data_IF_055842620307
#
_entry.id   IF_055842620307
#
_cell.length_a   1.000
_cell.length_b   1.000
_cell.length_c   1.000
_cell.angle_alpha   90.00
_cell.angle_beta   90.00
_cell.angle_gamma   90.00
#
_symmetry.space_group_name_H-M   'P 1'
#
loop_
_entity.id
_entity.type
_entity.pdbx_description
1 polymer ?
#
# COMPACT_ATOMS: atom_id res chain seq x y z
N UNK A 1 32.30 -5.78 7.26
CA UNK A 1 31.53 -4.95 7.54
C UNK A 1 32.05 -3.97 6.57
N UNK A 2 33.02 -3.73 5.92
CA UNK A 2 33.32 -2.84 5.23
C UNK A 2 32.19 -2.62 3.73
N UNK A 3 32.46 -3.86 3.10
CA UNK A 3 32.26 -4.03 1.95
C UNK A 3 30.52 -4.18 2.10
N UNK A 4 29.74 -4.42 2.86
CA UNK A 4 28.71 -3.78 3.02
C UNK A 4 28.43 -2.84 3.32
N UNK A 5 28.46 -1.65 4.01
CA UNK A 5 28.44 -0.07 4.06
C UNK A 5 29.26 0.34 2.86
N UNK A 6 29.86 -0.34 2.16
CA UNK A 6 30.59 0.22 0.72
C UNK A 6 29.23 -0.03 -0.50
N UNK A 7 28.95 -1.03 -0.12
CA UNK A 7 27.43 -1.49 -1.03
C UNK A 7 26.27 -0.55 -0.97
N UNK A 8 25.94 -0.48 0.63
CA UNK A 8 25.05 0.33 1.00
C UNK A 8 24.98 1.64 0.46
N UNK A 9 25.45 2.37 0.22
CA UNK A 9 26.72 3.79 0.39
C UNK A 9 26.46 4.13 -1.24
N UNK A 10 26.52 3.00 -2.43
CA UNK A 10 26.83 3.15 -3.42
C UNK A 10 25.38 2.73 -4.10
N UNK A 11 24.45 1.94 -3.05
CA UNK A 11 22.67 1.99 -3.49
C UNK A 11 22.16 3.31 -3.44
N UNK A 12 22.44 3.80 -2.02
CA UNK A 12 21.90 5.21 -1.98
C UNK A 12 22.28 6.25 -2.52
N UNK A 13 23.49 6.26 -3.58
CA UNK A 13 23.85 7.58 -4.54
C UNK A 13 23.07 6.81 -5.55
N UNK A 14 22.66 5.88 -6.07
CA UNK A 14 22.11 5.74 -6.91
C UNK A 14 20.76 6.23 -6.90
N UNK A 15 19.83 5.54 -5.63
CA UNK A 15 19.12 6.06 -5.51
C UNK A 15 18.39 8.01 -5.46
N UNK A 16 19.46 8.48 -5.28
CA UNK A 16 19.09 9.85 -4.86
C UNK A 16 19.12 9.93 -6.70
N UNK A 17 20.47 9.51 -7.06
CA UNK A 17 20.43 10.21 -8.87
C UNK A 17 19.34 9.92 -9.40
N UNK A 18 17.92 8.69 -9.36
CA UNK A 18 16.88 8.41 -9.84
C UNK A 18 15.64 8.94 -9.21
N UNK A 19 15.94 9.61 -8.42
CA UNK A 19 14.75 10.49 -7.42
C UNK A 19 14.92 11.83 -8.30
N UNK A 20 15.99 12.48 -8.29
CA UNK A 20 16.68 13.49 -9.15
C UNK A 20 15.90 13.98 -10.32
N UNK A 21 16.69 13.10 -10.77
CA UNK A 21 15.92 12.35 -12.59
C UNK A 21 14.88 12.58 -12.81
N UNK A 22 13.93 11.98 -11.79
CA UNK A 22 12.30 11.33 -11.86
C UNK A 22 11.85 12.87 -11.54
N UNK A 23 12.15 13.68 -10.69
CA UNK A 23 11.33 14.85 -10.52
C UNK A 23 11.95 15.78 -11.44
N UNK A 24 13.34 16.08 -11.81
CA UNK A 24 13.62 17.00 -13.13
C UNK A 24 12.99 16.65 -14.37
N UNK A 25 13.08 15.50 -14.53
CA UNK A 25 12.17 15.06 -16.08
C UNK A 25 10.62 14.66 -16.02
N UNK A 26 10.10 14.99 -14.52
CA UNK A 26 8.29 15.02 -14.92
C UNK A 26 8.03 13.51 -15.01
N UNK A 27 8.80 12.77 -14.30
CA UNK A 27 8.28 11.40 -13.84
C UNK A 27 7.17 11.40 -12.54
N UNK A 28 7.87 11.28 -11.44
CA UNK A 28 7.33 11.59 -9.99
C UNK A 28 7.99 13.06 -9.71
N UNK A 29 6.74 13.35 -9.02
CA UNK A 29 6.79 14.49 -7.78
C UNK A 29 5.72 13.63 -6.24
N UNK A 30 6.67 14.60 -5.29
CA UNK A 30 6.46 14.76 -3.76
C UNK A 30 4.74 15.25 -4.15
N UNK A 31 3.69 14.38 -3.53
CA UNK A 31 2.56 14.95 -3.65
C UNK A 31 2.48 15.89 -2.30
N UNK A 32 2.10 17.44 -2.91
CA UNK A 32 1.36 18.42 -2.35
C UNK A 32 3.11 19.24 -1.76
N UNK A 33 3.88 19.01 -2.84
CA UNK A 33 5.24 19.32 -2.33
C UNK A 33 5.22 21.02 -1.72
N UNK A 34 4.34 21.54 -2.30
CA UNK A 34 4.66 23.22 -2.11
C UNK A 34 3.72 23.82 -0.48
N UNK A 35 3.34 22.40 0.13
CA UNK A 35 2.55 22.57 1.54
C UNK A 35 3.32 21.71 2.54
N UNK A 36 4.94 21.52 2.08
CA UNK A 36 5.59 20.71 2.91
C UNK A 36 5.34 19.07 2.64
N UNK A 37 4.55 18.33 1.28
CA UNK A 37 4.23 17.46 1.24
C UNK A 37 3.63 16.46 1.71
N UNK A 38 3.30 15.25 1.38
CA UNK A 38 2.74 13.93 2.39
C UNK A 38 3.81 12.92 2.07
N UNK A 39 4.23 12.26 3.13
CA UNK A 39 4.87 10.90 3.17
C UNK A 39 4.01 9.51 2.85
N UNK A 40 4.55 9.36 1.94
CA UNK A 40 3.75 8.08 1.31
C UNK A 40 3.10 8.30 0.28
N UNK A 41 3.14 9.69 -0.11
CA UNK A 41 2.21 9.60 -1.29
C UNK A 41 2.70 10.64 -2.35
N UNK A 42 3.02 10.30 -3.90
CA UNK A 42 3.82 10.26 -4.82
C UNK A 42 2.64 10.85 -6.00
N UNK A 43 2.49 11.97 -6.84
CA UNK A 43 1.81 12.10 -8.25
C UNK A 43 3.01 11.85 -9.52
N UNK A 44 2.44 11.16 -9.99
CA UNK A 44 2.69 11.42 -11.35
C UNK A 44 2.67 12.41 -12.66
N UNK A 45 4.36 13.02 -13.21
CA UNK A 45 4.16 14.32 -13.85
C UNK A 45 4.03 13.50 -15.04
N UNK A 46 3.82 14.15 -16.25
CA UNK A 46 3.44 13.67 -17.66
C UNK A 46 4.10 12.50 -18.04
N UNK A 47 5.03 12.56 -17.68
CA UNK A 47 6.18 11.39 -18.64
C UNK A 47 5.98 10.06 -17.74
N UNK A 48 5.88 10.37 -16.73
CA UNK A 48 5.42 9.31 -15.50
C UNK A 48 3.76 8.54 -15.73
N UNK A 49 2.40 9.64 -16.31
CA UNK A 49 1.62 8.90 -16.30
C UNK A 49 1.24 8.10 -17.73
N UNK A 50 2.21 8.44 -19.12
CA UNK A 50 2.60 8.02 -20.23
C UNK A 50 3.13 6.31 -19.98
N UNK A 51 4.25 6.54 -18.62
CA UNK A 51 4.77 5.23 -18.71
C UNK A 51 4.15 4.29 -17.97
N UNK A 52 3.44 4.65 -17.03
CA UNK A 52 2.53 4.06 -16.03
C UNK A 52 1.51 3.46 -16.94
N UNK A 53 0.60 4.33 -17.76
CA UNK A 53 -0.13 4.01 -18.58
C UNK A 53 0.33 2.68 -19.85
N UNK A 54 1.47 3.13 -20.08
CA UNK A 54 1.78 1.91 -21.12
C UNK A 54 2.04 1.18 -20.32
N UNK A 55 3.06 0.47 -19.47
CA UNK A 55 3.09 -0.62 -18.32
C UNK A 55 1.79 -1.23 -18.02
N UNK A 56 0.46 -0.59 -17.58
CA UNK A 56 -0.58 -1.00 -17.83
C UNK A 56 -1.51 -1.68 -18.35
N UNK A 57 -0.86 -1.25 -19.39
CA UNK A 57 -1.80 -1.56 -20.71
C UNK A 57 -0.56 -3.03 -21.26
N UNK A 58 0.30 -2.69 -21.62
CA UNK A 58 1.18 -4.13 -21.74
C UNK A 58 0.70 -5.23 -20.76
N UNK A 59 0.53 -5.38 -19.25
CA UNK A 59 0.45 -5.72 -18.86
C UNK A 59 -0.66 -6.41 -18.71
N UNK A 60 -2.76 -5.23 -18.89
CA UNK A 60 -3.81 -5.65 -19.09
C UNK A 60 -3.91 -6.59 -20.97
N UNK A 61 -3.07 -6.28 -21.54
CA UNK A 61 -2.88 -6.91 -23.08
C UNK A 61 -2.16 -8.50 -22.64
N UNK A 62 -1.40 -8.63 -22.12
CA UNK A 62 -0.70 -10.32 -22.02
C UNK A 62 -1.53 -11.29 -20.65
N UNK A 63 -2.19 -10.23 -19.97
CA UNK A 63 -3.11 -10.79 -18.99
C UNK A 63 -5.04 -11.24 -19.36
N UNK A 64 -4.68 -10.46 -19.68
CA UNK A 64 -6.45 -10.29 -20.51
C UNK A 64 -6.63 -10.55 -21.61
N UNK A 65 -5.84 -9.87 -23.25
CA UNK A 65 -6.31 -10.01 -23.95
C UNK A 65 -5.81 -11.39 -24.75
N UNK A 66 -4.34 -11.77 -24.34
CA UNK A 66 -3.75 -12.51 -24.77
C UNK A 66 -4.06 -14.14 -24.36
N UNK A 67 -5.00 -14.14 -23.52
CA UNK A 67 -5.26 -14.93 -22.60
C UNK A 67 -6.61 -15.61 -22.69
N UNK A 68 -7.19 -16.95 -23.12
CA UNK A 68 -8.60 -16.93 -23.49
C UNK A 68 -9.10 -17.43 -21.95
N UNK A 69 -8.36 -17.61 -21.02
CA UNK A 69 -9.00 -18.15 -19.59
C UNK A 69 -9.04 -16.89 -18.53
N UNK A 70 -8.77 -15.87 -18.78
CA UNK A 70 -8.99 -14.15 -17.72
C UNK A 70 -9.93 -13.74 -17.74
N UNK A 71 -10.87 -12.83 -17.33
CA UNK A 71 -11.58 -11.96 -17.33
C UNK A 71 -11.28 -10.59 -16.69
N UNK A 72 -11.99 -9.64 -17.37
CA UNK A 72 -11.21 -8.45 -16.14
C UNK A 72 -12.68 -7.95 -15.75
N UNK A 73 -11.97 -6.93 -14.50
CA UNK A 73 -13.28 -6.95 -13.26
C UNK A 73 -12.48 -5.39 -12.91
N UNK A 74 -13.15 -4.59 -12.96
CA UNK A 74 -12.68 -3.37 -12.09
C UNK A 74 -13.91 -3.12 -10.94
N UNK A 75 -13.78 -3.16 -9.36
CA UNK A 75 -14.49 -2.88 -8.88
C UNK A 75 -14.04 -2.20 -7.97
N UNK A 76 -15.34 -1.63 -7.09
CA UNK A 76 -14.92 -0.07 -5.97
C UNK A 76 -13.87 0.15 -5.17
N UNK A 77 -13.02 0.90 -4.86
CA UNK A 77 -12.34 1.14 -3.83
C UNK A 77 -13.15 1.07 -2.07
N UNK A 78 -14.62 1.49 -2.33
CA UNK A 78 -15.12 1.16 -0.81
C UNK A 78 -16.03 0.31 -0.93
N UNK A 79 -15.66 -0.86 0.22
CA UNK A 79 -16.82 -1.75 0.14
C UNK A 79 -17.39 -1.92 1.78
N UNK A 80 -18.11 -2.66 1.88
CA UNK A 80 -19.27 -2.87 2.73
C UNK A 80 -18.15 -3.53 3.62
N UNK A 81 -18.34 -3.38 5.44
CA UNK A 81 -17.14 -3.33 6.34
C UNK A 81 -17.28 -4.77 6.87
N UNK A 82 -18.16 -5.76 6.60
CA UNK A 82 -18.47 -7.14 6.89
C UNK A 82 -17.34 -7.90 5.60
N UNK A 83 -17.03 -7.66 4.38
CA UNK A 83 -16.09 -8.21 3.35
C UNK A 83 -14.66 -8.06 4.32
N UNK A 84 -14.06 -6.82 5.09
CA UNK A 84 -12.98 -6.84 5.97
C UNK A 84 -13.21 -7.69 7.07
N UNK A 85 -13.84 -8.11 7.56
CA UNK A 85 -14.30 -8.96 8.67
C UNK A 85 -13.86 -10.05 8.84
N UNK A 86 -14.56 -10.86 7.36
CA UNK A 86 -15.14 -12.31 6.67
C UNK A 86 -13.86 -12.60 6.38
N UNK A 87 -12.76 -11.43 5.83
CA UNK A 87 -11.36 -11.39 5.12
C UNK A 87 -10.28 -11.37 6.09
N UNK A 88 -10.71 -11.42 7.68
CA UNK A 88 -9.91 -11.09 8.38
C UNK A 88 -9.04 -9.85 8.65
N UNK A 89 -8.87 -9.10 7.62
CA UNK A 89 -7.86 -7.68 7.98
C UNK A 89 -8.53 -6.81 8.84
N UNK A 90 -9.71 -6.99 9.60
CA UNK A 90 -9.91 -5.86 10.46
C UNK A 90 -9.26 -6.42 11.64
N UNK A 91 -8.84 -7.92 11.58
CA UNK A 91 -8.22 -8.52 13.03
C UNK A 91 -6.89 -8.28 13.23
N UNK A 92 -6.62 -8.82 11.51
CA UNK A 92 -5.12 -9.34 11.60
C UNK A 92 -4.49 -8.49 10.73
N UNK A 93 -4.60 -7.33 10.10
CA UNK A 93 -3.96 -6.43 8.88
C UNK A 93 -3.25 -5.07 9.84
N UNK A 94 -2.40 -5.78 11.31
CA UNK A 94 -1.72 -4.73 12.47
C UNK A 94 -0.35 -5.07 12.18
N UNK A 95 0.27 -3.74 12.01
CA UNK A 95 1.86 -3.70 12.59
C UNK A 95 1.83 -3.30 13.60
N UNK A 96 2.81 -3.85 14.48
CA UNK A 96 3.36 -3.52 15.84
C UNK A 96 4.00 -2.17 15.60
N UNK A 97 3.29 -1.02 16.07
CA UNK A 97 3.81 -0.24 16.65
C UNK A 97 4.37 0.27 17.96
N UNK A 98 5.56 1.01 18.09
CA UNK A 98 5.93 1.48 19.95
C UNK A 98 6.24 3.20 19.06
N UNK A 99 6.15 3.71 20.44
CA UNK A 99 6.45 4.87 20.30
C UNK A 99 7.88 5.69 20.95
N UNK A 100 8.34 6.78 20.64
CA UNK A 100 9.28 7.09 21.95
C UNK A 100 8.75 8.28 22.98
N UNK A 101 9.11 7.72 24.08
CA UNK A 101 8.37 8.98 24.90
C UNK A 101 9.13 10.21 24.35
N UNK A 102 10.38 10.22 24.34
CA UNK A 102 11.54 11.66 24.50
C UNK A 102 11.15 12.11 23.01
N UNK A 103 11.20 11.29 21.76
CA UNK A 103 10.96 11.98 20.53
C UNK A 103 9.86 12.30 19.93
N UNK A 104 8.91 11.47 20.20
CA UNK A 104 7.76 11.38 19.80
C UNK A 104 7.55 10.35 18.61
N UNK A 105 8.66 9.77 17.99
CA UNK A 105 8.60 9.08 16.86
C UNK A 105 7.79 7.40 17.08
N UNK A 106 7.01 7.30 15.71
CA UNK A 106 6.69 5.98 15.62
C UNK A 106 7.91 5.06 14.79
N UNK A 107 7.98 3.67 15.41
CA UNK A 107 8.75 3.16 15.21
C UNK A 107 7.93 1.61 14.82
N UNK A 108 7.57 0.55 13.63
CA UNK A 108 7.55 -0.54 13.62
C UNK A 108 8.58 -1.33 14.47
N UNK A 109 7.88 -2.11 15.90
CA UNK A 109 8.49 -2.73 16.44
C UNK A 109 9.41 -4.30 15.76
N UNK A 110 9.21 -4.27 14.95
CA UNK A 110 9.68 -5.58 13.97
C UNK A 110 10.94 -5.08 13.34
N UNK A 111 11.03 -3.59 13.18
CA UNK A 111 12.01 -2.84 11.98
C UNK A 111 13.40 -2.32 13.37
N UNK A 112 12.67 -2.34 14.58
CA UNK A 112 13.97 -2.20 15.48
C UNK A 112 15.04 -3.57 16.12
N UNK A 113 15.99 -3.15 15.72
CA UNK A 113 17.43 -3.64 15.96
C UNK A 113 16.66 -4.81 17.66
N UNK A 114 17.21 -6.28 17.33
CA UNK A 114 16.18 -6.82 18.75
C UNK A 114 17.05 -6.30 20.34
N UNK A 115 18.44 -6.13 20.06
CA UNK A 115 18.82 -5.28 21.28
C UNK A 115 18.04 -4.28 22.03
N UNK A 116 17.72 -3.38 20.65
CA UNK A 116 17.38 -2.07 21.34
C UNK A 116 15.69 -2.26 21.76
N UNK A 117 15.49 -3.24 20.78
CA UNK A 117 13.86 -3.42 21.53
C UNK A 117 13.62 -4.12 22.75
N UNK A 118 14.49 -5.15 23.26
CA UNK A 118 14.61 -5.66 24.85
C UNK A 118 15.25 -4.77 25.52
N UNK A 119 15.88 -3.45 25.38
CA UNK A 119 16.05 -2.58 26.13
C UNK A 119 15.03 -1.43 26.15
N UNK A 120 14.49 -1.90 25.52
CA UNK A 120 13.40 -0.50 25.41
C UNK A 120 13.48 1.35 25.08
N UNK A 121 14.76 0.79 24.11
CA UNK A 121 15.67 2.15 23.56
C UNK A 121 14.96 2.25 22.15
N UNK A 122 15.05 3.73 22.01
CA UNK A 122 14.48 4.04 20.90
C UNK A 122 16.01 3.87 19.96
N UNK A 123 16.11 3.75 18.75
CA UNK A 123 17.35 3.91 17.86
C UNK A 123 17.82 5.47 17.16
N UNK A 124 16.87 6.50 17.27
CA UNK A 124 17.19 7.40 16.76
C UNK A 124 17.60 8.42 17.79
N UNK A 125 16.73 8.22 19.32
CA UNK A 125 17.40 9.37 20.60
C UNK A 125 18.24 8.14 21.63
N UNK A 126 17.84 7.16 21.77
CA UNK A 126 18.02 6.33 23.12
C UNK A 126 16.90 6.37 24.27
N UNK A 127 15.90 7.33 23.78
CA UNK A 127 14.76 7.31 25.12
C UNK A 127 13.89 5.73 25.19
N UNK A 128 13.03 6.52 25.98
CA UNK A 128 12.24 4.56 26.35
C UNK A 128 11.04 4.38 25.36
N UNK A 129 10.79 3.62 24.71
CA UNK A 129 9.68 3.52 24.13
C UNK A 129 8.70 2.74 24.93
N UNK A 130 7.68 3.21 24.23
CA UNK A 130 6.17 2.54 25.37
C UNK A 130 5.83 0.92 24.77
N UNK A 131 5.39 0.09 25.43
CA UNK A 131 4.62 -1.05 25.02
C UNK A 131 4.76 -1.43 23.51
N UNK A 132 4.38 -2.59 22.66
CA UNK A 132 3.95 -2.68 21.10
C UNK A 132 2.86 -2.96 21.55
N UNK A 133 1.81 -1.68 20.50
CA UNK A 133 0.60 -2.02 20.10
C UNK A 133 -0.02 -2.65 18.79
N UNK A 134 -0.93 -2.91 18.34
CA UNK A 134 -1.17 -3.48 17.06
C UNK A 134 -2.06 -2.46 16.85
N UNK A 135 -1.33 -1.89 15.32
CA UNK A 135 -1.85 -0.94 14.37
C UNK A 135 -2.43 -0.95 13.30
N UNK A 136 -3.79 -1.22 13.22
CA UNK A 136 -4.67 -1.67 12.10
C UNK A 136 -4.40 -0.34 10.99
N UNK A 137 -3.59 -1.04 9.62
CA UNK A 137 -3.05 -0.53 8.43
C UNK A 137 -4.32 0.27 7.26
N UNK A 138 -5.56 -0.21 7.48
CA UNK A 138 -6.42 0.15 6.84
C UNK A 138 -7.11 1.22 6.92
N UNK A 139 -7.00 2.17 6.02
CA UNK A 139 -7.82 3.59 6.03
C UNK A 139 -9.26 3.96 6.56
N UNK A 140 -9.41 3.70 7.85
CA UNK A 140 -10.92 4.12 8.00
C UNK A 140 -11.84 5.43 7.39
N UNK A 141 -12.81 5.43 7.05
CA UNK A 141 -13.57 6.81 6.64
C UNK A 141 -15.35 6.40 7.19
N UNK A 142 -15.70 7.42 6.79
CA UNK A 142 -17.32 7.62 7.26
C UNK A 142 -18.01 7.62 6.06
N UNK A 143 -19.23 6.63 5.40
CA UNK A 143 -20.04 7.08 4.69
C UNK A 143 -21.11 7.54 4.27
N UNK A 144 -21.49 8.69 4.42
CA UNK A 144 -22.90 9.57 5.01
C UNK A 144 -22.11 11.23 5.62
N UNK A 145 -23.61 12.04 5.99
CA UNK A 145 -23.16 13.56 6.25
C UNK A 145 -22.97 13.15 8.17
N UNK A 146 -23.06 11.88 8.42
CA UNK A 146 -22.90 11.79 10.18
C UNK A 146 -21.51 10.95 10.04
N UNK A 147 -20.57 11.16 10.88
CA UNK A 147 -19.52 10.23 11.52
C UNK A 147 -19.94 9.65 12.77
N UNK A 148 -20.59 8.21 12.39
CA UNK A 148 -20.89 7.51 13.30
C UNK A 148 -20.26 6.01 13.12
N UNK A 149 -20.61 5.30 13.78
CA UNK A 149 -20.04 4.03 14.10
C UNK A 149 -20.64 3.00 12.92
N UNK A 150 -21.83 3.32 12.80
CA UNK A 150 -22.95 2.72 11.76
C UNK A 150 -22.23 3.03 10.16
N UNK A 151 -21.79 4.11 9.87
CA UNK A 151 -21.36 4.85 8.70
C UNK A 151 -19.81 4.45 8.42
N UNK A 152 -19.06 3.34 9.14
CA UNK A 152 -17.37 3.27 9.16
C UNK A 152 -17.47 2.52 7.64
N UNK A 153 -17.07 3.18 7.01
CA UNK A 153 -16.51 2.29 5.77
C UNK A 153 -14.76 2.33 5.76
N UNK A 154 -13.87 1.37 4.93
CA UNK A 154 -12.65 1.20 4.70
C UNK A 154 -12.55 1.41 3.27
N UNK A 155 -11.18 1.97 2.96
CA UNK A 155 -10.56 1.98 1.96
C UNK A 155 -10.03 0.74 1.89
N UNK A 156 -10.02 -0.06 1.11
CA UNK A 156 -9.62 -1.44 0.68
C UNK A 156 -8.21 -1.52 0.28
N UNK A 157 -7.13 -2.12 1.40
CA UNK A 157 -5.75 -2.64 1.36
C UNK A 157 -5.60 -3.30 0.32
N UNK A 158 -6.54 -4.23 -0.78
CA UNK A 158 -5.84 -4.82 -1.86
C UNK A 158 -6.87 -5.18 -2.70
N UNK A 159 -6.82 -5.49 -3.81
CA UNK A 159 -7.59 -5.59 -4.79
C UNK A 159 -8.63 -6.96 -4.34
N UNK A 160 -7.80 -7.83 -4.27
CA UNK A 160 -8.62 -9.58 -4.26
C UNK A 160 -9.94 -9.17 -3.77
N UNK A 161 -10.23 -8.91 -2.85
CA UNK A 161 -11.68 -9.24 -2.07
C UNK A 161 -12.76 -8.93 -2.98
N UNK A 162 -12.22 -7.68 -4.04
CA UNK A 162 -13.26 -7.27 -5.19
C UNK A 162 -13.63 -8.92 -6.01
N UNK A 163 -12.80 -8.89 -6.47
CA UNK A 163 -12.18 -10.47 -7.23
C UNK A 163 -13.66 -11.31 -6.45
N UNK A 164 -13.41 -11.87 -5.29
CA UNK A 164 -13.60 -12.79 -4.63
C UNK A 164 -15.54 -12.73 -4.62
N UNK A 165 -15.71 -11.07 -3.98
CA UNK A 165 -17.13 -10.95 -3.97
C UNK A 165 -17.85 -10.75 -4.79
N UNK A 166 -17.57 -10.77 -6.09
CA UNK A 166 -17.90 -11.00 -7.55
C UNK A 166 -17.78 -12.19 -8.62
N UNK A 167 -16.73 -13.37 -8.14
CA UNK A 167 -16.75 -15.03 -8.51
C UNK A 167 -17.66 -15.56 -8.95
N UNK A 168 -18.74 -15.06 -8.39
CA UNK A 168 -20.19 -16.32 -9.07
C UNK A 168 -21.01 -15.38 -10.24
N UNK A 169 -20.61 -14.04 -9.87
CA UNK A 169 -21.37 -12.61 -11.12
C UNK A 169 -20.53 -13.34 -12.21
N UNK A 170 -19.30 -13.07 -12.70
CA UNK A 170 -18.28 -13.43 -13.31
C UNK A 170 -18.60 -15.09 -14.22
N UNK A 171 -18.67 -15.62 -13.22
CA UNK A 171 -18.87 -17.13 -13.43
C UNK A 171 -20.30 -17.60 -14.24
N UNK A 172 -21.23 -16.79 -13.84
CA UNK A 172 -22.31 -16.82 -14.48
C UNK A 172 -22.34 -16.27 -15.69
N UNK A 173 -22.30 -14.88 -15.93
CA UNK A 173 -21.93 -14.26 -16.65
C UNK A 173 -21.77 -14.42 -18.20
N UNK A 174 -20.25 -14.87 -17.76
CA UNK A 174 -19.53 -15.27 -18.98
C UNK A 174 -19.39 -16.64 -18.90
N UNK A 175 -20.26 -17.64 -18.55
CA UNK A 175 -20.23 -18.81 -18.60
C UNK A 175 -18.95 -19.68 -18.65
N UNK A 176 -18.02 -19.24 -17.81
CA UNK A 176 -16.90 -19.91 -17.64
C UNK A 176 -16.83 -21.46 -17.03
N UNK A 177 -15.50 -22.30 -17.49
CA UNK A 177 -15.77 -23.19 -17.03
C UNK A 177 -13.83 -22.80 -15.68
N UNK A 178 -14.17 -23.57 -15.01
CA UNK A 178 -13.03 -23.89 -13.92
C UNK A 178 -11.89 -25.16 -15.04
N UNK A 179 -10.83 -24.21 -14.57
CA UNK A 179 -10.08 -23.09 -13.86
C UNK A 179 -10.33 -21.96 -15.37
N UNK A 180 -10.42 -20.88 -14.08
CA UNK A 180 -10.33 -19.15 -15.24
C UNK A 180 -9.52 -18.71 -13.73
N UNK A 181 -9.66 -17.21 -14.77
CA UNK A 181 -8.86 -16.01 -13.79
C UNK A 181 -9.70 -14.99 -13.95
N UNK A 182 -9.48 -13.71 -12.97
CA UNK A 182 -10.46 -12.67 -12.69
C UNK A 182 -8.95 -11.67 -12.79
N UNK A 183 -8.66 -10.56 -13.74
CA UNK A 183 -7.87 -9.82 -13.37
C UNK A 183 -8.20 -8.40 -13.15
N UNK A 184 -8.10 -7.63 -12.12
CA UNK A 184 -8.67 -6.50 -11.71
C UNK A 184 -7.16 -5.10 -11.94
N UNK A 185 -7.28 -4.44 -12.46
CA UNK A 185 -5.88 -3.08 -12.36
C UNK A 185 -6.54 -1.75 -11.90
N UNK A 186 -6.21 -1.55 -10.73
CA UNK A 186 -6.59 -0.32 -10.39
C UNK A 186 -5.51 0.65 -9.16
N UNK A 187 -5.70 1.58 -8.65
CA UNK A 187 -5.28 2.37 -7.90
C UNK A 187 -5.55 2.02 -6.61
N UNK A 188 -4.81 1.56 -5.83
CA UNK A 188 -4.71 0.61 -4.14
C UNK A 188 -4.18 2.03 -3.45
N UNK A 189 -4.79 2.41 -2.15
CA UNK A 189 -4.21 3.49 -1.32
C UNK A 189 -4.17 2.43 -0.06
N UNK A 190 -2.60 2.25 -0.60
CA UNK A 190 -1.73 1.97 0.83
C UNK A 190 -0.97 2.59 1.54
N UNK A 191 -0.54 2.76 2.21
CA UNK A 191 0.64 3.42 3.55
C UNK A 191 1.41 3.12 3.60
N UNK A 192 3.02 2.53 2.62
CA UNK A 192 3.96 2.52 4.12
C UNK A 192 5.04 3.34 4.29
#
# INVERSE_FOLDING_TARGET
>A
MAKKNAETSQQTQIMDKLVSLCKRRGFIFQSSEIYGGINACWDYGPLGVELKNNIKQAWWQAMVYERDDIEGLDASILMHPKVWEASGHVENFTDPLVDCKSCKLRFRADQIPEENLKLKKCPECGGELTEPRKFNLMFKTFMGPVEDEAHIVYLRPETAQGIYVNFENVYVSMRRKIPFGIAQLEKLSETR
#
